data_IF_869412746151
#
_entry.id   IF_869412746151
#
_cell.length_a   1.000
_cell.length_b   1.000
_cell.length_c   1.000
_cell.angle_alpha   90.00
_cell.angle_beta   90.00
_cell.angle_gamma   90.00
#
_symmetry.space_group_name_H-M   'P 1'
#
loop_
_entity.id
_entity.type
_entity.pdbx_description
1 polymer ?
#
# COMPACT_ATOMS: atom_id res chain seq x y z
N UNK A 1 -5.67 -5.11 -11.98
CA UNK A 1 -4.78 -5.11 -10.74
C UNK A 1 -5.21 -6.80 -9.86
N UNK A 2 -4.00 -7.52 -9.92
CA UNK A 2 -4.45 -8.52 -9.03
C UNK A 2 -4.56 -8.32 -7.30
N UNK A 3 -4.94 -9.01 -6.78
CA UNK A 3 -5.66 -8.84 -5.11
C UNK A 3 -3.89 -8.85 -4.05
N UNK A 4 -3.19 -10.54 -4.89
CA UNK A 4 -1.68 -10.82 -4.39
C UNK A 4 -1.62 -9.78 -4.53
N UNK A 5 -1.02 -8.89 -5.30
CA UNK A 5 -0.22 -7.07 -5.38
C UNK A 5 -0.29 -6.33 -4.57
N UNK A 6 -1.44 -6.08 -4.27
CA UNK A 6 -2.15 -5.84 -3.52
C UNK A 6 -1.61 -5.74 -2.09
N UNK A 7 -2.02 -6.73 -1.70
CA UNK A 7 -0.98 -7.34 -0.35
C UNK A 7 -0.10 -7.28 -0.11
N UNK A 8 0.82 -7.49 -1.04
CA UNK A 8 2.30 -8.01 -1.22
C UNK A 8 2.89 -6.36 -1.10
N UNK A 9 2.27 -5.47 -1.71
CA UNK A 9 2.50 -3.78 -1.78
C UNK A 9 2.44 -3.12 -0.36
N UNK A 10 1.02 -3.64 0.25
CA UNK A 10 0.97 -2.76 1.05
C UNK A 10 1.71 -3.67 2.72
N UNK A 11 1.91 -4.78 2.68
CA UNK A 11 2.83 -5.40 3.69
C UNK A 11 4.40 -5.36 3.56
N UNK A 12 4.46 -5.01 2.33
CA UNK A 12 5.90 -4.53 2.36
C UNK A 12 6.21 -3.01 2.45
N UNK A 13 5.66 -2.30 2.72
CA UNK A 13 5.62 -0.81 2.47
C UNK A 13 5.28 -0.76 4.22
N UNK A 14 5.38 -1.49 4.79
CA UNK A 14 4.79 -1.41 6.38
C UNK A 14 3.64 -1.04 6.91
N UNK A 15 2.41 -0.67 5.69
CA UNK A 15 1.39 0.47 6.24
C UNK A 15 0.23 -0.78 7.00
N UNK A 16 0.78 -2.01 6.52
CA UNK A 16 -0.70 -2.68 7.12
C UNK A 16 -0.03 -4.29 7.24
N UNK A 17 -0.09 -4.85 8.33
CA UNK A 17 0.27 -6.46 8.68
C UNK A 17 -0.26 -7.47 7.26
N UNK A 18 -0.02 -8.23 7.71
CA UNK A 18 -1.16 -9.56 6.65
C UNK A 18 -2.07 -10.21 8.10
N UNK A 19 -2.09 -9.96 9.12
CA UNK A 19 -3.29 -10.38 9.80
C UNK A 19 -4.07 -9.48 9.74
N UNK A 20 -3.80 -7.99 9.33
CA UNK A 20 -4.60 -7.09 9.68
C UNK A 20 -5.60 -6.74 8.79
N UNK A 21 -4.83 -7.04 7.56
CA UNK A 21 -5.62 -7.49 6.16
C UNK A 21 -6.82 -8.45 6.05
N UNK A 22 -6.47 -9.35 6.90
CA UNK A 22 -7.32 -10.67 7.13
C UNK A 22 -8.42 -10.36 7.85
N UNK A 23 -8.38 -9.85 8.57
CA UNK A 23 -8.72 -9.63 9.91
C UNK A 23 -9.98 -8.52 10.48
N UNK A 24 -9.06 -6.88 9.37
CA UNK A 24 -9.63 -5.64 10.38
C UNK A 24 -10.32 -4.68 9.17
N UNK A 25 -9.01 -4.86 7.97
CA UNK A 25 -9.57 -4.30 6.50
C UNK A 25 -10.03 -4.88 5.71
N UNK A 26 -10.89 -4.21 5.49
CA UNK A 26 -11.82 -4.45 4.05
C UNK A 26 -10.92 -4.46 2.94
N UNK A 27 -11.63 -4.93 2.00
CA UNK A 27 -10.77 -4.52 -0.10
C UNK A 27 -10.62 -2.67 0.10
N UNK A 28 -11.93 -2.20 0.59
CA UNK A 28 -11.67 -0.74 0.20
C UNK A 28 -9.98 -0.40 1.21
N UNK A 29 -10.31 -0.28 2.40
CA UNK A 29 -9.24 -0.18 2.97
C UNK A 29 -7.81 -0.51 2.55
N UNK A 30 -7.94 -1.99 1.84
CA UNK A 30 -6.57 -2.09 1.30
C UNK A 30 -5.93 -1.38 -0.08
N UNK A 31 -6.79 -1.11 -0.61
CA UNK A 31 -7.03 -0.13 -1.81
C UNK A 31 -6.55 1.05 -2.01
N UNK A 32 -6.95 1.95 -0.68
CA UNK A 32 -6.74 3.14 -0.01
C UNK A 32 -4.84 3.06 0.13
N UNK A 33 -4.60 1.93 1.16
CA UNK A 33 -3.60 1.68 1.79
C UNK A 33 -2.61 1.77 0.41
N UNK A 34 -3.14 1.43 -0.72
CA UNK A 34 -2.03 0.75 -2.14
C UNK A 34 -1.93 2.34 -2.52
N UNK A 35 -3.09 3.20 -2.56
CA UNK A 35 -2.92 4.59 -3.50
C UNK A 35 -1.97 5.35 -2.34
N UNK A 36 -2.18 5.14 -1.27
CA UNK A 36 -1.15 5.86 -0.19
C UNK A 36 0.32 5.53 -0.87
N UNK A 37 0.52 4.50 -0.36
CA UNK A 37 2.56 3.98 -0.79
C UNK A 37 2.10 4.60 -2.02
N UNK A 38 1.47 4.50 -3.40
CA UNK A 38 1.84 4.69 -4.61
C UNK A 38 2.06 6.53 -4.51
N UNK A 39 1.49 7.38 -4.11
CA UNK A 39 1.95 8.73 -3.62
C UNK A 39 3.11 9.23 -3.23
N UNK A 40 3.28 8.46 -2.37
CA UNK A 40 4.37 8.27 -1.00
C UNK A 40 5.47 7.93 -1.52
N UNK A 41 5.30 7.11 -2.76
CA UNK A 41 6.43 6.67 -3.63
C UNK A 41 6.80 7.39 -4.61
N UNK A 42 5.77 8.44 -5.70
CA UNK A 42 6.11 8.86 -6.62
C UNK A 42 6.91 10.67 -5.85
N UNK A 43 6.21 11.11 -4.46
CA UNK A 43 6.31 12.19 -4.10
C UNK A 43 8.29 12.14 -3.75
N UNK A 44 8.36 11.21 -3.15
CA UNK A 44 10.03 10.62 -3.04
C UNK A 44 10.69 10.95 -3.55
N UNK A 45 10.44 10.20 -4.72
CA UNK A 45 10.91 10.02 -6.54
C UNK A 45 11.04 11.74 -6.78
N UNK A 46 10.51 12.20 -6.76
CA UNK A 46 9.63 13.63 -7.13
C UNK A 46 11.37 14.87 -6.40
N UNK A 47 11.09 14.25 -4.87
CA UNK A 47 11.98 14.74 -4.22
C UNK A 47 13.19 14.50 -4.00
N UNK A 48 13.53 13.45 -4.03
CA UNK A 48 14.92 13.41 -4.87
C UNK A 48 15.59 13.68 -6.40
N UNK A 49 14.71 13.87 -7.26
CA UNK A 49 15.20 14.32 -8.49
C UNK A 49 15.32 15.58 -8.57
N UNK A 50 15.52 16.63 -7.78
CA UNK A 50 15.44 17.81 -7.46
C UNK A 50 16.55 18.38 -7.06
#
# INVERSE_FOLDING_TARGET
MNLSQVVGAVVSSKLATYHELQTVYGLEDALDLLEVFTVDSYNNRKANNG
#
